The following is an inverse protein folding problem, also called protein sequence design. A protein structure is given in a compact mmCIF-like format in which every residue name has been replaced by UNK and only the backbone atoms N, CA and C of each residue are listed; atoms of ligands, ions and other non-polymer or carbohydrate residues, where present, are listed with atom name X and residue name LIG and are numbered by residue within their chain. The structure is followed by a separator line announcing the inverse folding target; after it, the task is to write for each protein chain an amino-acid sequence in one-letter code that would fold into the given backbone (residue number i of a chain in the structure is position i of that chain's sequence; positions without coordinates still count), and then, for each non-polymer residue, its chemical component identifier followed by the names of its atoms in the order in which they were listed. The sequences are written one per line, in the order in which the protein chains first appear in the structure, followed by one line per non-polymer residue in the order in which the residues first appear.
data_IF_371077421948
#
_entry.id   IF_371077421948
#
_cell.length_a   1.000
_cell.length_b   1.000
_cell.length_c   1.000
_cell.angle_alpha   90.00
_cell.angle_beta   90.00
_cell.angle_gamma   90.00
#
_symmetry.space_group_name_H-M   'P 1'
#
loop_
_entity.id
_entity.type
_entity.pdbx_description
1 polymer ?
#
# COMPACT_ATOMS: atom_id res chain seq x y z
N UNK A 1 20.34 35.10 23.63
CA UNK A 1 19.84 34.43 24.76
C UNK A 1 20.43 33.40 25.48
N UNK A 2 21.01 32.97 26.74
CA UNK A 2 21.46 31.45 27.14
C UNK A 2 20.72 30.59 26.97
N UNK A 3 21.19 29.58 26.00
CA UNK A 3 20.21 28.18 25.84
C UNK A 3 19.76 27.57 26.98
N UNK A 4 18.68 27.68 27.63
CA UNK A 4 18.41 27.06 28.94
C UNK A 4 17.66 25.83 28.41
N UNK A 5 17.54 24.96 29.22
CA UNK A 5 16.67 23.44 28.80
C UNK A 5 15.05 23.92 28.34
N UNK A 6 14.51 24.84 29.28
CA UNK A 6 13.41 25.19 29.02
C UNK A 6 13.11 25.71 27.50
N UNK A 7 14.41 27.26 27.28
CA UNK A 7 14.11 27.38 25.89
C UNK A 7 14.47 26.64 24.72
N UNK A 8 14.98 25.48 24.94
CA UNK A 8 15.22 24.25 23.85
C UNK A 8 13.79 23.31 23.91
N UNK A 9 13.39 23.26 24.60
CA UNK A 9 12.14 22.50 24.92
C UNK A 9 10.79 23.46 24.22
N UNK A 10 10.70 24.64 24.16
CA UNK A 10 9.83 25.26 24.08
C UNK A 10 10.05 25.42 22.02
N UNK A 11 11.59 25.31 21.21
CA UNK A 11 11.46 25.13 20.16
C UNK A 11 11.49 23.95 19.50
N UNK A 12 11.88 22.73 20.47
CA UNK A 12 11.43 21.37 20.09
C UNK A 12 9.84 21.06 19.57
N UNK A 13 9.02 21.84 20.61
CA UNK A 13 7.73 21.32 20.59
C UNK A 13 6.89 22.81 19.59
N UNK A 14 7.96 23.67 18.93
CA UNK A 14 7.33 23.99 17.97
C UNK A 14 8.21 23.53 16.63
N UNK A 15 9.28 22.83 16.05
CA UNK A 15 9.26 22.50 15.42
C UNK A 15 8.51 20.58 15.26
N UNK A 16 8.15 20.07 16.09
CA UNK A 16 6.99 18.65 16.53
C UNK A 16 6.00 19.10 15.76
N UNK A 17 5.25 20.66 16.32
CA UNK A 17 4.63 20.80 15.39
C UNK A 17 4.74 21.35 14.73
N UNK A 18 5.19 21.69 14.14
CA UNK A 18 5.29 22.18 11.63
C UNK A 18 5.15 20.60 11.49
N UNK A 19 6.06 19.77 11.87
CA UNK A 19 6.48 18.42 11.57
C UNK A 19 5.06 17.59 11.43
N UNK A 20 4.29 17.56 12.69
CA UNK A 20 2.84 16.81 12.66
C UNK A 20 1.75 17.64 11.68
N UNK A 21 1.92 18.89 12.08
CA UNK A 21 1.05 19.80 10.52
C UNK A 21 1.51 18.97 9.40
N UNK A 22 2.73 19.16 9.07
CA UNK A 22 3.12 18.78 7.32
C UNK A 22 2.73 17.44 7.52
N UNK A 23 2.56 16.53 8.32
CA UNK A 23 2.47 14.60 8.12
C UNK A 23 0.91 14.34 8.07
N UNK A 24 0.33 15.16 8.67
CA UNK A 24 -1.05 15.28 8.89
C UNK A 24 -1.85 16.30 7.84
N UNK A 25 -1.30 16.79 7.23
CA UNK A 25 -1.69 17.84 6.18
C UNK A 25 -2.37 16.84 5.16
N UNK A 26 -3.24 17.28 4.07
CA UNK A 26 -4.36 16.57 3.32
C UNK A 26 -3.45 16.97 2.33
N UNK A 27 -3.16 15.59 1.05
CA UNK A 27 -3.08 16.60 0.12
C UNK A 27 -3.47 17.51 -0.41
N UNK A 28 -2.74 18.70 -1.35
CA UNK A 28 -3.43 19.44 -2.13
C UNK A 28 -4.46 19.12 -3.15
N UNK A 29 -5.70 19.65 -3.10
CA UNK A 29 -6.56 19.05 -3.77
C UNK A 29 -5.78 19.42 -5.82
N UNK A 30 -5.04 20.47 -5.89
CA UNK A 30 -4.03 20.14 -7.06
C UNK A 30 -3.57 19.34 -7.45
N UNK A 31 -3.13 18.36 -6.35
CA UNK A 31 -2.54 16.88 -6.77
C UNK A 31 -3.30 16.07 -6.62
N UNK A 32 -4.45 16.16 -7.83
CA UNK A 32 -5.49 14.89 -8.28
C UNK A 32 -4.13 13.80 -9.18
N UNK A 33 -2.59 14.40 -9.38
CA UNK A 33 -1.86 13.28 -10.31
C UNK A 33 -0.89 12.34 -8.80
N UNK A 34 -0.93 12.87 -7.67
CA UNK A 34 -0.45 12.37 -6.35
C UNK A 34 -1.59 11.01 -5.28
N UNK A 35 -0.75 9.70 -6.36
CA UNK A 35 -1.30 8.63 -5.43
C UNK A 35 -1.43 8.39 -3.88
N UNK A 36 -2.26 8.73 -3.20
CA UNK A 36 -2.56 8.40 -2.01
C UNK A 36 -1.90 7.20 -1.55
N UNK A 37 -1.18 6.91 -0.16
CA UNK A 37 -1.37 5.16 0.18
C UNK A 37 -2.55 4.55 0.03
N UNK A 38 -3.59 5.41 1.01
CA UNK A 38 -4.96 5.14 1.45
C UNK A 38 -5.51 4.49 -0.25
N UNK A 39 -5.45 4.97 -1.57
CA UNK A 39 -6.36 4.70 -2.48
C UNK A 39 -6.00 3.17 -2.57
N UNK A 40 -5.10 2.33 -2.50
CA UNK A 40 -4.45 1.06 -2.60
C UNK A 40 -3.82 0.37 -1.89
N UNK A 41 -3.53 0.83 -0.76
CA UNK A 41 -3.68 0.23 0.84
C UNK A 41 -4.67 0.04 1.47
N UNK A 42 -4.67 -1.08 2.56
CA UNK A 42 -5.55 -1.05 3.53
C UNK A 42 -4.50 -1.16 4.81
N UNK A 43 -5.06 0.08 5.63
CA UNK A 43 -4.33 0.09 6.74
C UNK A 43 -4.84 -1.08 7.94
N UNK A 44 -4.13 -1.86 8.85
CA UNK A 44 -4.33 -2.90 9.75
C UNK A 44 -3.47 -2.19 10.96
N UNK A 45 -4.05 -2.32 12.01
CA UNK A 45 -3.17 -1.54 13.38
C UNK A 45 -2.83 -3.08 13.97
N UNK A 46 -1.34 -3.27 14.43
CA UNK A 46 -0.63 -3.88 14.53
C UNK A 46 -0.16 -3.67 16.15
N UNK A 47 -0.26 -5.05 17.07
CA UNK A 47 0.07 -4.79 18.21
C UNK A 47 1.65 -5.96 18.28
N UNK A 48 1.95 -6.65 17.68
CA UNK A 48 2.69 -7.23 17.43
C UNK A 48 3.85 -7.08 16.27
N UNK A 49 5.00 -7.97 16.88
CA UNK A 49 6.47 -7.35 15.60
C UNK A 49 6.09 -8.24 14.23
N UNK A 50 5.54 -8.70 14.63
CA UNK A 50 4.63 -9.75 13.30
C UNK A 50 2.70 -10.18 13.24
N UNK A 51 2.43 -10.12 12.13
CA UNK A 51 0.94 -10.34 12.18
C UNK A 51 0.57 -11.24 11.31
N UNK A 52 -0.34 -12.44 11.63
CA UNK A 52 -0.89 -13.31 10.63
C UNK A 52 -1.71 -13.05 9.74
N UNK A 53 -2.20 -12.88 8.01
CA UNK A 53 -3.33 -12.15 8.12
C UNK A 53 -3.52 -13.45 7.21
N UNK A 54 -5.02 -13.79 7.74
CA UNK A 54 -5.80 -15.29 7.40
C UNK A 54 -6.91 -15.21 6.08
N UNK A 55 -6.90 -15.56 5.49
CA UNK A 55 -7.84 -16.19 4.56
C UNK A 55 -8.85 -17.41 4.06
N UNK A 56 -10.22 -17.06 4.43
CA UNK A 56 -10.75 -18.54 3.71
C UNK A 56 -10.37 -18.46 2.03
N UNK A 57 -10.09 -19.56 1.30
CA UNK A 57 -10.01 -19.70 -0.20
C UNK A 57 -11.61 -19.95 -0.17
N UNK A 58 -11.71 -19.94 -1.68
CA UNK A 58 -12.78 -20.37 -2.36
C UNK A 58 -14.36 -20.75 -1.82
N UNK A 59 -15.45 -20.16 -1.13
CA UNK A 59 -16.62 -20.72 -1.12
C UNK A 59 -16.82 -21.45 -2.45
N UNK A 60 -17.37 -23.17 -1.90
CA UNK A 60 -18.10 -23.67 -2.54
C UNK A 60 -19.19 -22.98 -3.26
N UNK A 61 -19.80 -23.39 -4.88
CA UNK A 61 -21.12 -22.58 -5.15
C UNK A 61 -22.19 -23.23 -4.64
N UNK A 62 -23.95 -22.89 -4.62
CA UNK A 62 -24.12 -23.72 -4.93
C UNK A 62 -24.67 -24.59 -5.54
N UNK A 63 -25.06 -25.81 -5.78
CA UNK A 63 -25.67 -26.58 -6.77
C UNK A 63 -27.26 -27.38 -6.51
N UNK A 64 -27.42 -27.69 -7.66
CA UNK A 64 -28.62 -28.59 -7.33
C UNK A 64 -28.15 -30.06 -6.59
N UNK A 65 -28.81 -30.16 -5.46
CA UNK A 65 -28.32 -31.93 -4.64
C UNK A 65 -28.84 -32.86 -5.40
N UNK A 66 -28.15 -33.78 -5.86
CA UNK A 66 -28.16 -34.95 -6.70
C UNK A 66 -27.19 -36.21 -6.26
N UNK A 67 -27.79 -36.97 -5.47
CA UNK A 67 -26.79 -38.16 -5.51
C UNK A 67 -26.26 -37.47 -3.16
N UNK A 68 -25.34 -38.38 -3.58
CA UNK A 68 -24.10 -38.23 -2.41
C UNK A 68 -23.81 -36.37 -2.20
N UNK A 69 -23.69 -36.35 -0.94
CA UNK A 69 -23.19 -34.73 -0.74
C UNK A 69 -21.76 -34.49 -1.03
N UNK A 70 -21.17 -33.71 -1.64
CA UNK A 70 -19.87 -33.52 -1.63
C UNK A 70 -19.20 -32.14 -0.29
N UNK A 71 -18.49 -32.65 0.11
CA UNK A 71 -17.41 -32.02 1.22
C UNK A 71 -16.57 -31.54 0.24
N UNK A 72 -16.55 -30.20 0.59
CA UNK A 72 -15.19 -29.40 -0.19
C UNK A 72 -14.76 -28.80 1.33
N UNK A 73 -13.33 -28.99 1.39
CA UNK A 73 -12.49 -28.41 2.51
C UNK A 73 -12.25 -27.02 2.33
N UNK A 74 -12.55 -26.31 3.49
CA UNK A 74 -12.28 -25.18 3.20
C UNK A 74 -10.59 -25.05 3.14
N UNK A 75 -9.67 -24.34 2.23
CA UNK A 75 -8.57 -24.07 2.42
C UNK A 75 -8.16 -22.93 2.85
N UNK A 76 -7.43 -22.79 4.56
CA UNK A 76 -6.78 -21.46 4.79
C UNK A 76 -5.32 -21.37 4.57
N UNK A 77 -5.70 -19.73 3.13
CA UNK A 77 -4.59 -19.01 3.21
C UNK A 77 -4.04 -18.66 4.30
N UNK A 78 -2.84 -18.14 4.43
CA UNK A 78 -1.93 -16.70 5.57
C UNK A 78 -0.81 -16.56 4.84
N UNK A 79 -0.62 -15.13 5.53
CA UNK A 79 0.58 -14.55 5.11
C UNK A 79 0.93 -13.76 6.59
N UNK A 80 2.00 -13.75 6.61
CA UNK A 80 3.35 -13.46 7.87
C UNK A 80 3.56 -12.21 7.25
N UNK A 81 3.21 -11.10 8.27
CA UNK A 81 3.75 -9.88 7.88
C UNK A 81 4.63 -9.04 9.03
N UNK A 82 5.83 -9.17 8.85
CA UNK A 82 6.60 -8.35 9.73
C UNK A 82 6.73 -7.11 10.15
N UNK A 83 6.44 -6.44 10.77
CA UNK A 83 6.66 -4.78 11.02
C UNK A 83 8.47 -4.65 11.47
N UNK A 84 8.73 -3.60 10.67
CA UNK A 84 10.15 -2.73 10.30
C UNK A 84 10.21 -1.79 10.85
N UNK A 85 10.91 -1.20 11.81
CA UNK A 85 11.14 -0.11 11.68
C UNK A 85 11.71 0.87 11.21
N UNK A 86 10.98 2.51 10.74
CA UNK A 86 11.79 3.37 9.74
C UNK A 86 12.21 4.42 10.79
N UNK A 87 13.31 5.01 10.57
CA UNK A 87 14.23 6.84 11.37
C UNK A 87 14.12 7.44 10.55
N UNK A 88 14.24 8.13 10.80
CA UNK A 88 14.91 9.90 10.30
C UNK A 88 15.72 10.19 11.14
N UNK A 89 16.99 10.77 11.35
CA UNK A 89 17.52 11.65 12.87
C UNK A 89 18.08 12.41 11.92
N UNK A 90 17.57 13.90 12.98
CA UNK A 90 18.38 14.84 12.51
C UNK A 90 19.02 15.69 13.73
N UNK A 91 20.53 15.93 13.48
CA UNK A 91 20.91 16.78 14.45
C UNK A 91 21.21 17.94 14.42
N UNK A 92 20.70 19.36 15.11
CA UNK A 92 20.47 20.37 15.16
C UNK A 92 21.94 20.85 16.38
N UNK A 93 22.87 21.91 15.84
CA UNK A 93 23.71 22.38 17.20
C UNK A 93 22.31 23.48 17.75
N UNK A 94 23.08 23.46 19.06
CA UNK A 94 22.26 24.61 19.78
C UNK A 94 22.61 26.08 19.40
N UNK A 95 24.06 26.15 18.93
CA UNK A 95 24.06 27.96 18.81
C UNK A 95 23.24 27.79 17.12
N UNK A 96 23.38 26.66 16.55
CA UNK A 96 22.80 27.14 14.91
C UNK A 96 21.48 27.89 15.11
N UNK A 97 20.66 27.06 16.42
CA UNK A 97 18.94 27.38 16.52
C UNK A 97 18.86 29.05 17.05
N UNK A 98 20.22 29.74 17.81
CA UNK A 98 19.73 30.41 18.37
C UNK A 98 20.21 31.53 17.17
N UNK A 99 21.52 31.38 16.40
CA UNK A 99 21.56 32.15 15.22
C UNK A 99 20.50 31.75 13.93
N UNK A 100 19.28 31.15 14.11
CA UNK A 100 18.60 30.78 12.67
C UNK A 100 17.38 32.49 13.02
N UNK A 101 18.38 33.04 12.35
CA UNK A 101 17.76 34.73 12.31
C UNK A 101 16.70 34.21 10.44
N UNK A 102 16.81 33.63 9.86
CA UNK A 102 16.51 33.18 8.61
C UNK A 102 15.23 32.12 9.13
N UNK A 103 14.84 31.40 9.98
CA UNK A 103 13.89 30.52 10.11
C UNK A 103 13.96 29.22 9.30
N UNK A 104 14.96 29.00 9.29
CA UNK A 104 15.40 27.90 7.97
C UNK A 104 15.46 26.48 8.54
N UNK A 105 14.94 26.10 10.13
CA UNK A 105 14.90 24.77 10.62
C UNK A 105 13.26 24.58 10.54
N UNK A 106 12.59 25.33 10.63
CA UNK A 106 11.04 25.10 10.10
C UNK A 106 10.36 24.72 9.19
N UNK A 107 11.41 25.57 7.44
CA UNK A 107 10.93 24.32 6.45
C UNK A 107 11.73 23.19 6.51
N UNK A 108 12.81 22.68 7.21
CA UNK A 108 13.42 21.23 6.99
C UNK A 108 12.62 20.31 7.93
N UNK A 109 11.89 21.09 9.35
CA UNK A 109 11.02 19.94 9.82
C UNK A 109 9.40 19.60 9.41
N UNK A 110 9.40 20.74 7.90
CA UNK A 110 8.12 20.68 7.05
C UNK A 110 8.57 19.49 6.26
N UNK A 111 9.40 19.86 5.81
CA UNK A 111 10.14 18.63 5.14
C UNK A 111 10.17 17.40 5.29
N UNK A 112 10.76 17.22 6.51
CA UNK A 112 10.59 15.71 7.25
C UNK A 112 9.38 15.39 7.70
N UNK A 113 8.22 16.03 8.20
CA UNK A 113 6.95 15.32 7.91
C UNK A 113 6.36 15.23 6.22
N UNK A 114 6.61 15.44 5.62
CA UNK A 114 6.34 15.59 4.31
C UNK A 114 7.36 13.90 3.92
N UNK A 115 8.14 14.34 4.28
CA UNK A 115 8.66 12.74 3.59
C UNK A 115 8.40 11.84 4.48
N UNK A 116 7.89 11.74 5.66
CA UNK A 116 7.50 10.44 6.55
C UNK A 116 5.94 9.90 5.91
N UNK A 117 4.93 10.85 5.76
CA UNK A 117 4.08 11.04 5.30
C UNK A 117 4.10 10.22 3.48
N UNK A 118 5.05 10.75 2.82
CA UNK A 118 5.17 10.13 1.61
C UNK A 118 5.86 8.38 1.80
N UNK A 119 6.49 7.88 2.70
CA UNK A 119 7.20 6.77 2.97
C UNK A 119 6.03 5.85 2.66
N UNK A 120 4.89 6.15 2.87
CA UNK A 120 4.04 4.72 3.30
C UNK A 120 3.44 4.31 1.63
N UNK A 121 3.67 5.65 0.58
CA UNK A 121 3.51 5.38 -0.58
C UNK A 121 4.46 4.91 -1.36
N UNK A 122 5.46 4.91 -1.04
CA UNK A 122 6.78 4.88 -1.44
C UNK A 122 6.97 3.07 -1.27
N UNK A 123 7.03 2.58 0.36
CA UNK A 123 6.88 1.34 0.32
C UNK A 123 5.75 0.66 -0.61
N UNK A 124 4.65 1.10 -0.39
CA UNK A 124 3.97 0.06 -0.73
C UNK A 124 4.19 -0.01 -2.42
N UNK A 125 4.54 0.93 -3.66
CA UNK A 125 4.52 1.38 -4.49
C UNK A 125 6.16 0.05 -4.90
N UNK A 126 7.07 0.36 -3.98
CA UNK A 126 8.23 -0.76 -4.00
C UNK A 126 7.68 -2.26 -4.00
N UNK A 127 6.65 -2.41 -2.74
CA UNK A 127 6.02 -3.83 -2.53
C UNK A 127 5.41 -3.97 -4.15
N UNK A 128 4.38 -3.32 -4.40
CA UNK A 128 3.73 -3.76 -5.89
C UNK A 128 4.40 -3.73 -6.83
N UNK A 129 5.88 -2.80 -6.98
CA UNK A 129 6.82 -3.50 -8.09
C UNK A 129 7.55 -4.38 -8.21
N UNK A 130 8.05 -4.54 -6.77
CA UNK A 130 8.58 -5.64 -6.54
C UNK A 130 8.47 -7.08 -6.80
N UNK A 131 6.27 -6.77 -6.55
CA UNK A 131 5.67 -8.70 -7.44
C UNK A 131 6.83 -9.64 -6.75
N UNK A 132 6.20 -9.44 -5.52
CA UNK A 132 7.00 -10.98 -4.23
C UNK A 132 5.99 -12.23 -4.59
N UNK A 133 6.42 -13.21 -4.57
CA UNK A 133 5.63 -14.30 -4.31
C UNK A 133 4.31 -14.25 -3.15
N UNK A 134 3.04 -14.48 -3.61
CA UNK A 134 1.86 -14.44 -2.79
C UNK A 134 2.25 -16.14 -1.73
N UNK A 135 1.13 -16.12 -1.09
CA UNK A 135 1.08 -17.70 -0.17
C UNK A 135 1.12 -18.67 -1.02
N UNK A 136 0.55 -18.41 -2.16
CA UNK A 136 0.34 -19.93 -3.09
C UNK A 136 1.59 -20.13 -4.08
N UNK A 137 2.67 -19.43 -3.38
CA UNK A 137 4.09 -19.88 -4.02
C UNK A 137 4.39 -18.68 -5.81
N UNK A 138 3.28 -18.60 -6.12
CA UNK A 138 2.89 -17.64 -7.56
C UNK A 138 3.39 -16.30 -6.96
N UNK A 139 4.09 -15.49 -8.28
CA UNK A 139 4.37 -13.90 -8.05
C UNK A 139 2.84 -13.31 -7.98
N UNK A 140 2.69 -12.80 -7.21
CA UNK A 140 1.36 -11.84 -6.99
C UNK A 140 0.70 -11.08 -8.28
N UNK A 141 1.78 -10.73 -9.31
CA UNK A 141 0.91 -10.44 -10.73
C UNK A 141 1.79 -11.35 -11.80
N UNK A 142 0.60 -12.53 -12.13
CA UNK A 142 1.61 -13.18 -12.92
C UNK A 142 0.24 -13.58 -13.88
N UNK A 143 0.93 -14.66 -15.46
CA UNK A 143 0.16 -15.00 -15.98
C UNK A 143 0.28 -16.21 -15.41
N UNK A 144 -1.55 -16.76 -15.88
CA UNK A 144 -1.75 -18.39 -15.97
C UNK A 144 -1.84 -18.98 -14.22
N UNK A 145 -2.42 -17.63 -13.18
CA UNK A 145 -2.63 -18.15 -11.66
C UNK A 145 -3.35 -19.36 -11.76
N UNK A 146 -2.63 -20.87 -11.32
CA UNK A 146 -3.79 -21.77 -11.18
C UNK A 146 -4.96 -22.04 -9.76
N UNK A 147 -5.99 -21.89 -10.25
CA UNK A 147 -7.16 -21.65 -9.39
C UNK A 147 -7.17 -23.38 -8.83
N UNK A 148 -7.55 -23.21 -7.68
CA UNK A 148 -7.97 -24.30 -6.31
C UNK A 148 -8.70 -25.42 -7.13
N UNK A 149 -9.63 -25.03 -7.57
CA UNK A 149 -10.88 -25.66 -8.30
C UNK A 149 -10.51 -26.74 -9.74
N UNK A 150 -9.48 -26.10 -10.36
CA UNK A 150 -9.29 -26.93 -11.86
C UNK A 150 -9.57 -26.42 -12.98
N UNK A 151 -10.29 -25.21 -12.45
CA UNK A 151 -10.73 -23.94 -13.34
C UNK A 151 -9.64 -23.50 -14.15
N UNK A 152 -10.28 -22.72 -15.37
CA UNK A 152 -9.01 -22.37 -16.34
C UNK A 152 -7.96 -21.04 -15.76
N UNK A 153 -7.01 -20.99 -15.89
CA UNK A 153 -6.14 -20.37 -14.81
C UNK A 153 -6.45 -18.88 -15.63
N UNK A 154 -6.45 -18.23 -14.20
CA UNK A 154 -6.59 -16.76 -14.50
C UNK A 154 -5.03 -16.17 -14.68
N UNK A 155 -5.39 -15.13 -15.45
CA UNK A 155 -4.45 -14.13 -15.66
C UNK A 155 -4.41 -12.25 -15.17
N UNK A 156 -3.55 -11.98 -13.82
CA UNK A 156 -3.59 -11.07 -13.59
C UNK A 156 -2.29 -10.27 -14.01
N UNK A 157 -1.49 -10.28 -15.35
CA UNK A 157 -0.15 -9.58 -15.69
C UNK A 157 -0.43 -9.67 -17.41
N UNK A 158 -0.46 -8.73 -17.86
CA UNK A 158 -0.87 -8.24 -18.98
C UNK A 158 0.41 -7.83 -19.64
N UNK A 159 1.07 -8.29 -20.77
CA UNK A 159 2.43 -8.29 -21.61
C UNK A 159 2.27 -7.15 -22.26
N UNK A 160 0.93 -6.73 -23.03
CA UNK A 160 0.42 -5.62 -24.37
C UNK A 160 1.90 -4.47 -23.54
N UNK A 161 2.32 -3.56 -24.48
CA UNK A 161 2.49 -2.29 -24.33
C UNK A 161 1.34 -1.24 -24.21
N UNK A 162 1.90 -0.24 -22.84
CA UNK A 162 0.68 0.28 -22.45
C UNK A 162 0.00 1.26 -24.13
N UNK A 163 -1.03 1.16 -23.43
CA UNK A 163 -1.95 2.32 -24.19
C UNK A 163 -3.37 1.30 -24.46
N UNK A 164 -4.25 2.09 -25.18
CA UNK A 164 -5.93 1.79 -25.28
C UNK A 164 -6.23 0.25 -25.22
N UNK A 165 -5.33 -0.63 -26.12
CA UNK A 165 -6.02 -1.90 -26.58
C UNK A 165 -4.93 -2.73 -24.95
N UNK A 166 -4.22 -2.05 -23.84
CA UNK A 166 -3.38 -2.97 -22.48
C UNK A 166 -4.40 -2.55 -21.64
N UNK A 167 -5.61 -1.03 -21.80
CA UNK A 167 -6.25 -0.52 -20.97
C UNK A 167 -7.58 -1.68 -20.92
N UNK A 168 -7.83 -1.77 -21.79
CA UNK A 168 -9.16 -2.97 -22.39
C UNK A 168 -8.86 -4.28 -22.12
N UNK A 169 -7.66 -4.77 -22.38
CA UNK A 169 -7.14 -6.15 -21.43
C UNK A 169 -7.43 -6.48 -20.05
N UNK A 170 -6.77 -5.23 -19.80
CA UNK A 170 -6.54 -4.88 -18.02
C UNK A 170 -7.62 -4.75 -17.30
N UNK A 171 -8.49 -4.11 -17.48
CA UNK A 171 -10.28 -4.24 -17.66
C UNK A 171 -10.97 -5.43 -17.33
N UNK A 172 -10.59 -5.81 -19.08
CA UNK A 172 -11.40 -7.53 -18.85
C UNK A 172 -10.80 -8.74 -18.39
N UNK A 173 -9.54 -8.75 -17.78
CA UNK A 173 -9.09 -9.34 -17.05
C UNK A 173 -9.04 -9.60 -15.30
N UNK A 174 -9.28 -8.13 -14.78
CA UNK A 174 -10.22 -7.96 -13.70
C UNK A 174 -11.68 -8.37 -13.41
N UNK A 175 -12.69 -7.72 -14.60
CA UNK A 175 -13.90 -8.10 -14.86
C UNK A 175 -14.25 -9.84 -14.80
N UNK A 176 -12.93 -10.79 -15.83
CA UNK A 176 -13.05 -11.95 -15.93
C UNK A 176 -12.42 -12.83 -14.28
N UNK A 177 -12.19 -11.69 -13.02
CA UNK A 177 -11.85 -12.32 -11.90
C UNK A 177 -12.78 -13.42 -11.29
N UNK A 178 -12.38 -14.48 -11.00
CA UNK A 178 -13.76 -15.81 -10.50
C UNK A 178 -13.37 -15.86 -8.64
N UNK A 179 -14.74 -15.93 -8.21
CA UNK A 179 -14.61 -16.00 -6.49
C UNK A 179 -14.56 -17.71 -6.44
N UNK A 180 -14.85 -18.30 -7.34
CA UNK A 180 -15.17 -19.61 -7.35
C UNK A 180 -15.58 -20.38 -8.92
N UNK A 181 -16.16 -21.53 -8.81
CA UNK A 181 -16.30 -22.16 -9.97
C UNK A 181 -17.76 -21.37 -10.41
N UNK A 182 -17.83 -20.88 -11.85
CA UNK A 182 -18.91 -20.34 -12.43
C UNK A 182 -19.38 -19.33 -11.19
N UNK A 183 -18.28 -18.40 -10.51
CA UNK A 183 -18.81 -17.28 -9.55
C UNK A 183 -18.07 -16.27 -10.25
N UNK A 184 -18.67 -15.14 -10.87
CA UNK A 184 -17.48 -14.10 -11.11
C UNK A 184 -17.44 -13.16 -9.73
N UNK A 185 -16.24 -12.78 -9.42
CA UNK A 185 -15.63 -11.96 -8.47
C UNK A 185 -16.06 -10.39 -8.52
N UNK A 186 -16.60 -10.23 -9.72
CA UNK A 186 -17.35 -8.86 -9.94
C UNK A 186 -16.56 -7.93 -9.29
N UNK A 187 -14.93 -8.04 -9.65
CA UNK A 187 -14.04 -6.97 -9.54
C UNK A 187 -14.60 -6.04 -10.49
N UNK A 188 -14.71 -4.67 -10.11
CA UNK A 188 -14.62 -3.29 -11.04
C UNK A 188 -13.49 -2.87 -10.67
N UNK A 189 -12.66 -1.78 -12.16
CA UNK A 189 -11.84 -1.05 -11.93
C UNK A 189 -12.00 -0.06 -11.16
N UNK A 190 -11.10 0.95 -10.46
CA UNK A 190 -11.38 2.09 -9.68
C UNK A 190 -10.13 3.08 -9.75
N UNK A 191 -8.93 2.43 -10.13
CA UNK A 191 -7.65 3.32 -10.45
C UNK A 191 -6.85 2.84 -10.89
N UNK A 192 -6.36 3.37 -11.80
CA UNK A 192 -5.27 3.41 -13.12
C UNK A 192 -3.98 4.16 -12.03
N UNK A 193 -2.97 3.31 -12.26
CA UNK A 193 -1.51 3.72 -11.59
C UNK A 193 -0.64 3.49 -13.22
N UNK A 194 0.23 4.93 -13.82
CA UNK A 194 1.13 5.18 -14.77
C UNK A 194 2.15 5.46 -13.88
N UNK A 195 3.49 4.98 -15.08
CA UNK A 195 4.54 5.82 -14.72
C UNK A 195 4.66 7.34 -15.25
N UNK A 196 5.43 8.27 -14.81
CA UNK A 196 5.83 9.50 -15.37
C UNK A 196 6.25 9.01 -17.10
N UNK A 197 6.31 8.48 -17.33
CA UNK A 197 6.86 7.98 -18.86
C UNK A 197 5.56 7.63 -19.52
N UNK A 198 4.55 7.41 -19.14
CA UNK A 198 2.97 6.60 -19.74
C UNK A 198 1.94 8.03 -19.21
N UNK A 199 1.94 8.96 -18.62
CA UNK A 199 1.41 10.45 -18.28
C UNK A 199 0.79 10.88 -19.18
#
# INVERSE_FOLDING_TARGET
MLPTRENCAILFRGFRATFNEAYNAAPDERDTENLRAEDFIMEVPSTHSSEDHTWLGQIPAFRKWVGSRVIHSLDIGRITVTNEPYEATVGVPVPAIEDDSYGLFSPLFRSMGNAARDLWRALAMKTLLGNAAWADGNRFFCAGRPLADGTAPWTNAVTTAFGDAALEAGIAALRSAQAGPDQSANVLPRLLIVGPSNA
#
